data_IF_720692754138
#
_entry.id   IF_720692754138
#
_cell.length_a   1.000
_cell.length_b   1.000
_cell.length_c   1.000
_cell.angle_alpha   90.00
_cell.angle_beta   90.00
_cell.angle_gamma   90.00
#
_symmetry.space_group_name_H-M   'P 1'
#
loop_
_entity.id
_entity.type
_entity.pdbx_description
1 polymer ?
#
# COMPACT_ATOMS: atom_id res chain seq x y z
N UNK A 1 -2.07 20.10 36.04
CA UNK A 1 -2.27 19.08 36.38
C UNK A 1 -3.15 18.00 35.02
N UNK A 2 -2.78 17.12 35.22
CA UNK A 2 -2.91 15.65 34.54
C UNK A 2 -4.40 16.08 33.88
N UNK A 3 -4.28 16.38 32.64
CA UNK A 3 -5.77 16.07 31.89
C UNK A 3 -6.30 14.88 31.67
N UNK A 4 -7.23 14.53 32.51
CA UNK A 4 -7.91 12.98 31.74
C UNK A 4 -8.12 13.38 30.81
N UNK A 5 -7.76 12.27 29.76
CA UNK A 5 -8.59 11.87 28.74
C UNK A 5 -10.01 11.35 28.71
N UNK A 6 -10.97 11.93 28.36
CA UNK A 6 -12.36 11.79 28.43
C UNK A 6 -12.23 11.13 27.53
N UNK A 7 -13.49 9.73 27.82
CA UNK A 7 -13.43 8.55 27.30
C UNK A 7 -13.90 8.77 25.25
N UNK A 8 -13.31 8.86 24.85
CA UNK A 8 -12.96 8.73 23.19
C UNK A 8 -14.52 8.16 22.77
N UNK A 9 -15.11 9.46 21.98
CA UNK A 9 -16.87 9.40 21.57
C UNK A 9 -16.54 8.61 20.26
N UNK A 10 -16.38 7.66 20.31
CA UNK A 10 -15.79 6.78 18.60
C UNK A 10 -17.14 6.75 17.53
N UNK A 11 -18.06 7.43 17.87
CA UNK A 11 -19.42 7.90 17.14
C UNK A 11 -18.79 9.58 16.26
N UNK A 12 -18.25 10.28 16.89
CA UNK A 12 -17.70 11.26 16.52
C UNK A 12 -16.02 11.30 15.68
N UNK A 13 -15.78 9.85 15.72
CA UNK A 13 -14.61 9.88 15.36
C UNK A 13 -14.61 9.94 13.91
N UNK A 14 -13.73 10.45 12.81
CA UNK A 14 -14.40 10.76 11.37
C UNK A 14 -13.09 9.91 10.63
N UNK A 15 -12.08 9.45 11.25
CA UNK A 15 -11.01 8.32 10.77
C UNK A 15 -10.35 7.80 12.27
N UNK A 16 -10.22 6.45 12.02
CA UNK A 16 -8.82 6.30 12.89
C UNK A 16 -7.64 5.32 12.13
N UNK A 17 -6.39 5.96 12.28
CA UNK A 17 -5.08 5.80 11.83
C UNK A 17 -4.61 4.90 12.34
N UNK A 18 -3.58 3.77 12.01
CA UNK A 18 -2.77 2.89 12.67
C UNK A 18 -1.47 3.20 11.85
N UNK A 19 -0.22 2.69 12.48
CA UNK A 19 0.55 2.27 11.65
C UNK A 19 1.12 0.70 11.38
N UNK A 20 1.25 0.76 9.89
CA UNK A 20 1.71 -0.67 9.80
C UNK A 20 3.52 -0.92 9.80
N UNK A 21 3.19 -2.05 10.25
CA UNK A 21 4.53 -2.73 11.07
C UNK A 21 5.43 -2.90 9.75
N UNK A 22 5.10 -3.58 8.63
CA UNK A 22 5.68 -3.67 7.40
C UNK A 22 5.73 -2.21 7.09
N UNK A 23 5.37 -1.80 6.33
CA UNK A 23 5.49 -0.59 5.22
C UNK A 23 5.68 0.37 6.16
N UNK A 24 5.74 0.90 7.50
CA UNK A 24 5.62 1.47 7.93
C UNK A 24 5.07 2.48 8.22
N UNK A 25 3.99 3.40 7.11
CA UNK A 25 2.75 3.73 6.46
C UNK A 25 1.88 3.72 7.65
N UNK A 26 1.08 5.12 7.77
CA UNK A 26 0.04 5.16 8.04
C UNK A 26 -1.10 4.08 7.04
N UNK A 27 -1.81 3.72 8.10
CA UNK A 27 -3.03 2.63 7.68
C UNK A 27 -4.47 2.95 8.03
N UNK A 28 -5.82 3.06 7.30
CA UNK A 28 -6.95 3.24 7.92
C UNK A 28 -6.94 1.89 8.74
N UNK A 29 -7.71 1.93 10.08
CA UNK A 29 -8.03 0.82 10.83
C UNK A 29 -8.85 -0.69 10.14
N UNK A 30 -9.53 -0.12 9.96
CA UNK A 30 -10.69 -0.98 9.28
C UNK A 30 -10.39 -2.02 7.61
N UNK A 31 -9.96 -0.88 6.81
CA UNK A 31 -9.44 -1.54 5.52
C UNK A 31 -8.08 -1.62 5.21
N UNK A 32 -7.08 -1.14 6.05
CA UNK A 32 -5.21 -1.14 5.92
C UNK A 32 -4.70 -0.62 5.13
N UNK A 33 -5.95 0.24 4.21
CA UNK A 33 -5.51 1.29 2.95
C UNK A 33 -4.82 1.99 3.47
N UNK A 34 -3.57 2.48 2.89
CA UNK A 34 -2.46 3.36 2.76
C UNK A 34 -3.05 4.89 2.87
N UNK A 35 -3.06 5.64 4.30
CA UNK A 35 -3.41 7.30 4.54
C UNK A 35 -2.77 7.96 3.00
N UNK A 36 -3.53 8.12 2.32
CA UNK A 36 -2.81 9.49 1.07
C UNK A 36 -3.84 10.61 1.48
N UNK A 37 -2.65 11.60 0.94
CA UNK A 37 -3.58 12.82 1.34
C UNK A 37 -4.61 13.17 0.74
N UNK A 38 -5.36 12.65 -0.16
CA UNK A 38 -6.79 12.32 -0.35
C UNK A 38 -7.61 11.70 0.63
N UNK A 39 -6.99 11.10 1.24
CA UNK A 39 -7.29 10.65 2.59
C UNK A 39 -7.42 11.49 3.67
N UNK A 40 -6.82 11.80 3.36
CA UNK A 40 -6.65 13.25 5.23
C UNK A 40 -8.33 13.88 4.98
N UNK A 41 -8.31 14.45 4.10
CA UNK A 41 -9.20 15.50 3.45
C UNK A 41 -10.52 14.85 3.56
N UNK A 42 -10.39 13.77 3.51
CA UNK A 42 -12.57 12.87 3.47
C UNK A 42 -12.84 13.08 4.90
N UNK A 43 -14.05 13.72 5.10
CA UNK A 43 -14.69 13.64 5.93
C UNK A 43 -15.71 12.57 6.29
N UNK A 44 -15.96 11.68 7.54
CA UNK A 44 -17.00 10.02 7.26
C UNK A 44 -16.55 9.79 6.53
N UNK A 45 -14.95 8.98 6.62
CA UNK A 45 -14.69 7.78 5.39
C UNK A 45 -15.60 7.41 5.82
N UNK A 46 -16.36 6.03 4.75
CA UNK A 46 -16.94 5.28 5.08
C UNK A 46 -15.98 4.06 4.34
N UNK A 47 -15.80 3.11 4.75
CA UNK A 47 -15.33 1.70 4.11
C UNK A 47 -15.79 1.36 2.87
N UNK A 48 -15.59 1.37 1.56
CA UNK A 48 -16.40 0.76 0.16
C UNK A 48 -15.60 -0.69 -0.07
N UNK A 49 -14.33 -1.30 0.64
CA UNK A 49 -13.67 -1.68 0.64
C UNK A 49 -14.01 -3.34 1.65
N UNK A 50 -14.02 -4.56 1.47
CA UNK A 50 -14.33 -5.32 2.68
C UNK A 50 -12.72 -6.15 2.71
N UNK A 51 -11.95 -6.27 3.83
CA UNK A 51 -10.77 -7.13 3.40
C UNK A 51 -11.60 -8.06 4.07
N UNK A 52 -10.43 -9.48 3.83
CA UNK A 52 -11.21 -10.88 4.33
C UNK A 52 -10.63 -10.61 5.78
N UNK A 53 -11.76 -11.29 6.36
CA UNK A 53 -12.16 -11.44 8.06
C UNK A 53 -11.24 -11.96 8.90
N UNK A 54 -9.95 -12.42 8.16
CA UNK A 54 -8.72 -13.66 8.57
C UNK A 54 -7.63 -12.54 8.79
N UNK A 55 -7.98 -11.59 7.95
CA UNK A 55 -6.33 -10.66 7.32
C UNK A 55 -5.89 -9.77 8.73
N UNK A 56 -4.97 -9.63 8.95
CA UNK A 56 -4.27 -9.16 9.94
C UNK A 56 -4.58 -7.01 9.76
N UNK A 57 -5.51 -6.66 10.48
CA UNK A 57 -5.85 -5.05 10.10
C UNK A 57 -5.00 -4.35 10.69
N UNK A 58 -3.87 -4.69 11.60
CA UNK A 58 -3.14 -4.07 11.72
C UNK A 58 -1.49 -3.73 10.49
N UNK A 59 -2.03 -4.10 9.13
CA UNK A 59 -1.13 -4.41 8.34
C UNK A 59 -1.82 -4.20 7.30
N UNK A 60 -0.67 -3.34 6.42
CA UNK A 60 -1.08 -2.54 5.06
C UNK A 60 -1.66 -3.66 4.13
N UNK A 61 -3.06 -3.26 3.49
CA UNK A 61 -3.87 -4.36 2.47
C UNK A 61 -2.59 -4.50 1.41
N UNK A 62 -2.07 -3.48 0.94
CA UNK A 62 -0.60 -3.43 -0.32
C UNK A 62 0.34 -4.58 0.22
N UNK A 63 0.34 -5.18 1.65
CA UNK A 63 1.30 -5.87 2.24
C UNK A 63 0.78 -6.86 2.03
N UNK A 64 -0.51 -7.66 1.26
CA UNK A 64 -0.30 -9.33 0.94
C UNK A 64 -0.61 -9.11 -0.61
N UNK A 65 -0.03 -9.94 -1.14
CA UNK A 65 -0.22 -10.16 -2.88
C UNK A 65 -1.90 -10.62 -3.01
N UNK A 66 -2.88 -10.87 -1.46
CA UNK A 66 -4.02 -10.85 -1.50
C UNK A 66 -5.08 -10.09 -1.89
N UNK A 67 -5.65 -9.50 -3.25
CA UNK A 67 -6.34 -8.26 -2.91
C UNK A 67 -7.60 -7.89 -2.10
N UNK A 68 -8.92 -7.12 -2.31
CA UNK A 68 -10.08 -7.26 -2.12
C UNK A 68 -11.10 -7.81 -2.29
N UNK A 69 -11.52 -8.30 -1.38
CA UNK A 69 -12.85 -9.47 -1.47
C UNK A 69 -14.11 -8.92 -2.42
N UNK A 70 -14.16 -7.96 -1.80
CA UNK A 70 -15.02 -7.05 -2.29
C UNK A 70 -14.96 -5.18 -2.08
N UNK A 71 -15.24 -4.98 -3.80
CA UNK A 71 -15.17 -3.54 -3.65
C UNK A 71 -16.18 -2.67 -4.26
N UNK A 72 -16.85 -1.94 -4.24
CA UNK A 72 -18.37 -0.83 -4.56
C UNK A 72 -17.86 -0.38 -5.88
N UNK A 73 -16.94 0.11 -5.66
CA UNK A 73 -15.95 1.02 -7.24
C UNK A 73 -14.73 0.23 -7.48
N UNK A 74 -14.75 0.29 -8.93
CA UNK A 74 -13.08 -0.27 -9.14
C UNK A 74 -12.45 1.18 -9.26
N UNK A 75 -11.52 0.83 -8.78
CA UNK A 75 -10.49 2.09 -8.62
C UNK A 75 -10.58 2.37 -10.34
N UNK A 76 -10.65 3.68 -10.32
CA UNK A 76 -10.79 4.47 -11.41
C UNK A 76 -9.61 5.75 -11.12
N UNK A 77 -9.25 5.52 -9.95
CA UNK A 77 -7.86 6.20 -9.93
C UNK A 77 -6.92 5.76 -8.81
N UNK A 78 -6.46 4.86 -9.71
CA UNK A 78 -4.97 4.30 -9.89
C UNK A 78 -4.39 4.68 -11.13
N UNK A 79 -4.60 6.28 -11.43
CA UNK A 79 -3.69 6.63 -12.73
C UNK A 79 -2.72 6.07 -12.52
N UNK A 80 -2.11 4.97 -12.91
CA UNK A 80 -0.36 4.45 -13.10
C UNK A 80 0.19 6.05 -13.50
N UNK A 81 0.64 6.48 -12.04
CA UNK A 81 1.03 8.33 -12.94
C UNK A 81 2.48 7.70 -12.40
N UNK A 82 3.38 8.47 -13.28
CA UNK A 82 4.87 8.04 -12.99
C UNK A 82 5.59 8.56 -12.03
N UNK A 83 6.33 8.03 -11.58
CA UNK A 83 6.83 8.74 -9.92
C UNK A 83 7.63 9.85 -10.77
N UNK A 84 7.72 11.23 -9.68
CA UNK A 84 8.96 12.04 -9.71
C UNK A 84 10.14 11.33 -10.61
N UNK A 85 10.50 11.94 -11.85
CA UNK A 85 12.01 12.02 -12.56
C UNK A 85 13.12 11.35 -11.74
N UNK A 86 13.31 12.37 -10.76
CA UNK A 86 14.13 12.42 -9.58
C UNK A 86 14.13 11.72 -8.62
N UNK A 87 13.24 10.46 -8.50
CA UNK A 87 13.22 9.16 -7.68
C UNK A 87 13.50 7.84 -8.89
N UNK A 88 14.73 7.86 -8.46
CA UNK A 88 15.09 6.49 -9.09
C UNK A 88 14.43 5.37 -8.41
N UNK A 89 14.04 4.56 -9.72
CA UNK A 89 13.07 3.28 -9.33
C UNK A 89 14.45 2.42 -9.29
N UNK A 90 14.75 1.32 -8.73
CA UNK A 90 15.38 0.28 -8.67
C UNK A 90 14.84 -1.39 -8.11
N UNK A 91 15.53 -2.32 -9.50
CA UNK A 91 14.68 -3.42 -8.28
C UNK A 91 16.06 -4.35 -8.04
N UNK A 92 15.65 -5.11 -6.97
CA UNK A 92 16.80 -5.42 -5.59
C UNK A 92 15.89 -7.41 -6.36
N UNK A 93 17.30 -8.10 -6.49
CA UNK A 93 16.42 -9.80 -5.92
C UNK A 93 17.58 -10.89 -5.83
N UNK A 94 17.19 -12.05 -5.93
CA UNK A 94 18.23 -13.38 -5.83
C UNK A 94 19.01 -13.56 -7.08
N UNK A 95 18.75 -13.02 -8.04
CA UNK A 95 19.65 -12.76 -9.42
C UNK A 95 21.05 -12.33 -9.05
N UNK A 96 21.26 -10.98 -8.14
CA UNK A 96 22.00 -10.22 -7.62
C UNK A 96 22.90 -10.79 -6.35
N UNK A 97 22.03 -11.89 -5.64
CA UNK A 97 22.21 -12.07 -4.28
C UNK A 97 21.94 -11.08 -3.57
N UNK A 98 20.96 -10.45 -3.86
CA UNK A 98 20.24 -8.97 -2.88
C UNK A 98 21.85 -7.79 -2.47
N UNK A 99 22.54 -7.83 -3.58
CA UNK A 99 23.95 -7.54 -3.38
C UNK A 99 24.24 -5.78 -3.98
N UNK A 100 23.25 -5.70 -4.85
CA UNK A 100 23.47 -5.12 -6.24
C UNK A 100 21.98 -4.72 -6.66
N UNK A 101 21.45 -3.35 -6.51
CA UNK A 101 20.34 -2.57 -7.32
C UNK A 101 20.14 -2.53 -8.64
N UNK A 102 19.58 -3.07 -9.75
CA UNK A 102 19.44 -2.33 -10.89
C UNK A 102 18.62 -1.45 -11.25
N UNK A 103 18.68 -0.18 -11.80
CA UNK A 103 18.20 0.47 -12.25
C UNK A 103 17.19 0.25 -13.09
N UNK A 104 15.84 0.95 -12.81
CA UNK A 104 14.62 0.24 -14.35
C UNK A 104 14.47 1.74 -14.84
N UNK A 105 14.12 0.94 -16.24
CA UNK A 105 13.55 2.31 -17.21
C UNK A 105 12.24 2.34 -16.86
N UNK A 106 11.45 4.04 -17.24
CA UNK A 106 10.37 4.41 -17.24
C UNK A 106 9.79 4.01 -18.64
N UNK A 107 8.42 3.23 -18.67
CA UNK A 107 7.76 3.57 -19.77
C UNK A 107 6.51 4.40 -20.13
N UNK A 108 6.42 5.02 -18.95
CA UNK A 108 5.16 5.83 -18.69
C UNK A 108 3.90 5.43 -18.55
N UNK A 109 3.04 6.11 -17.58
CA UNK A 109 1.56 5.68 -17.30
C UNK A 109 2.29 4.74 -15.85
N UNK A 110 3.00 5.38 -14.90
CA UNK A 110 3.48 4.06 -13.53
C UNK A 110 4.17 3.33 -14.06
N UNK A 111 4.92 2.52 -15.52
CA UNK A 111 5.01 1.62 -15.76
C UNK A 111 6.71 1.21 -15.77
N UNK A 112 7.37 0.90 -15.17
CA UNK A 112 8.60 0.98 -15.30
C UNK A 112 9.07 -0.76 -15.34
N UNK A 113 10.88 -0.82 -16.31
CA UNK A 113 10.87 -2.33 -16.83
C UNK A 113 12.35 -2.00 -16.34
N UNK A 114 12.37 -3.29 -15.60
CA UNK A 114 14.16 -3.76 -16.20
C UNK A 114 14.10 -4.87 -16.71
N UNK A 115 15.58 -5.36 -17.54
CA UNK A 115 15.37 -6.73 -17.79
C UNK A 115 17.10 -7.25 -18.02
N UNK A 116 16.34 -8.46 -16.89
CA UNK A 116 17.26 -9.26 -15.98
C UNK A 116 17.67 -10.60 -16.79
N UNK A 117 19.25 -11.16 -17.27
CA UNK A 117 19.98 -12.17 -17.87
C UNK A 117 19.39 -13.27 -16.45
N UNK A 118 18.49 -14.19 -16.22
CA UNK A 118 18.18 -15.05 -15.15
C UNK A 118 19.06 -16.50 -16.05
N UNK A 119 19.92 -17.64 -15.28
CA UNK A 119 19.61 -18.48 -15.74
C UNK A 119 18.34 -19.26 -15.93
N UNK A 120 19.18 -20.77 -16.45
CA UNK A 120 18.23 -21.63 -16.44
C UNK A 120 17.60 -21.88 -15.48
N UNK A 121 15.60 -21.79 -15.21
CA UNK A 121 15.52 -21.97 -13.84
C UNK A 121 14.30 -22.88 -14.27
N UNK A 122 13.88 -23.93 -12.96
CA UNK A 122 12.33 -24.23 -12.88
C UNK A 122 11.20 -23.86 -12.89
N UNK A 123 10.50 -23.63 -13.40
CA UNK A 123 9.10 -22.94 -13.31
C UNK A 123 8.01 -23.84 -13.11
N UNK A 124 7.63 -24.54 -11.83
CA UNK A 124 6.21 -24.89 -11.59
C UNK A 124 5.25 -23.88 -12.29
N UNK A 125 4.29 -24.58 -12.99
CA UNK A 125 3.31 -23.78 -13.91
C UNK A 125 1.90 -24.41 -12.99
#
# INVERSE_FOLDING_TARGET
>A
GPRKASTIDFEKVDQIHVRCPVTMGLIEHLTGEPITKTFRDRKKYKADVLRDEFAPYDVSAYAFDGGFRYRREPLLDIQDEDLDPEIGVFICGSWSGFTRQDAMGRLGGGLYVSTITIGEGRYES
#
